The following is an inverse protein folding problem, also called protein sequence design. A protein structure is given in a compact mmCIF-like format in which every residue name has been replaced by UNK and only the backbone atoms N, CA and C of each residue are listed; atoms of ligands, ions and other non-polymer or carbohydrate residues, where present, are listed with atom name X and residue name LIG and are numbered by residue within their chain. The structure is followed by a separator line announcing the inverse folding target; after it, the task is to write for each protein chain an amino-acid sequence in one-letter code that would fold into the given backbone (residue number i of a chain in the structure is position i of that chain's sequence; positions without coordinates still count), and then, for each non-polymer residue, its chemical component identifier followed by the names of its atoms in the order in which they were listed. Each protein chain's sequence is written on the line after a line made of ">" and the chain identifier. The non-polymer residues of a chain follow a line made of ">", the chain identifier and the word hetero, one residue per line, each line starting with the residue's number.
data_IF_341684067557
#
_entry.id   IF_341684067557
#
_cell.length_a   1.000
_cell.length_b   1.000
_cell.length_c   1.000
_cell.angle_alpha   90.00
_cell.angle_beta   90.00
_cell.angle_gamma   90.00
#
_symmetry.space_group_name_H-M   'P 1'
#
loop_
_entity.id
_entity.type
_entity.pdbx_description
1 polymer ?
#
# COMPACT_ATOMS: atom_id res chain seq x y z
N UNK A 1 -30.62 2.41 22.30
CA UNK A 1 -29.22 3.62 22.18
C UNK A 1 -29.11 3.49 20.76
N UNK A 2 -29.20 4.95 19.95
CA UNK A 2 -29.08 5.18 18.79
C UNK A 2 -27.10 5.26 18.55
N UNK A 3 -26.73 3.95 18.13
CA UNK A 3 -25.34 4.28 17.37
C UNK A 3 -24.92 5.36 17.15
N UNK A 4 -24.12 6.48 17.24
CA UNK A 4 -23.90 7.57 16.61
C UNK A 4 -23.14 7.32 15.57
N UNK A 5 -23.46 7.15 14.31
CA UNK A 5 -21.79 6.71 13.33
C UNK A 5 -21.54 8.38 13.58
N UNK A 6 -20.19 7.60 13.80
CA UNK A 6 -19.05 8.57 13.72
C UNK A 6 -18.51 8.48 12.12
N UNK A 7 -18.45 9.93 11.88
CA UNK A 7 -18.82 10.58 10.72
C UNK A 7 -17.05 11.37 10.51
N UNK A 8 -16.88 10.68 9.51
CA UNK A 8 -15.33 10.93 8.98
C UNK A 8 -15.51 11.95 7.96
N UNK A 9 -13.73 12.47 7.81
CA UNK A 9 -13.69 13.96 6.14
C UNK A 9 -13.56 12.93 5.36
N UNK A 10 -13.98 13.42 3.97
CA UNK A 10 -14.00 12.88 2.67
C UNK A 10 -13.79 14.00 1.84
N UNK A 11 -12.68 14.88 1.52
CA UNK A 11 -12.55 16.00 0.83
C UNK A 11 -12.90 17.18 1.73
N UNK A 12 -14.30 17.66 0.44
CA UNK A 12 -14.93 18.72 1.41
C UNK A 12 -16.19 18.16 1.99
N UNK A 13 -16.60 16.61 1.81
CA UNK A 13 -17.55 16.20 2.58
C UNK A 13 -18.03 15.62 4.03
N UNK A 14 -18.32 15.11 5.06
CA UNK A 14 -18.58 14.35 5.75
C UNK A 14 -19.18 13.06 5.56
N UNK A 15 -18.83 11.97 5.67
CA UNK A 15 -19.71 11.05 5.25
C UNK A 15 -19.40 10.08 6.47
N UNK A 16 -20.22 8.78 6.06
CA UNK A 16 -19.82 7.58 7.51
C UNK A 16 -18.47 7.17 7.20
N UNK A 17 -17.90 6.23 7.76
CA UNK A 17 -17.04 5.53 7.81
C UNK A 17 -17.19 4.56 6.87
N UNK A 18 -18.10 3.67 6.52
CA UNK A 18 -18.25 2.54 5.34
C UNK A 18 -18.74 4.03 3.97
N UNK A 19 -19.52 4.68 4.17
CA UNK A 19 -19.32 5.58 2.89
C UNK A 19 -17.97 5.65 2.13
N UNK A 20 -17.23 6.57 3.13
CA UNK A 20 -15.81 6.82 2.66
C UNK A 20 -15.46 5.86 2.33
N UNK A 21 -15.17 4.22 2.95
CA UNK A 21 -14.30 2.93 2.35
C UNK A 21 -14.49 2.98 0.74
N UNK A 22 -16.30 2.71 0.79
CA UNK A 22 -16.55 2.78 -0.47
C UNK A 22 -16.78 3.91 -1.74
N UNK A 23 -16.65 5.08 -1.15
CA UNK A 23 -16.32 5.94 -2.17
C UNK A 23 -14.60 6.05 -2.44
N UNK A 24 -14.14 5.65 -1.57
CA UNK A 24 -12.21 5.67 -1.91
C UNK A 24 -12.35 4.26 -2.59
N UNK A 25 -13.12 3.67 -2.80
CA UNK A 25 -12.96 2.43 -3.51
C UNK A 25 -13.39 2.87 -4.79
N UNK A 26 -14.36 3.36 -4.73
CA UNK A 26 -15.02 3.73 -6.37
C UNK A 26 -13.86 4.34 -7.31
N UNK A 27 -13.04 5.35 -6.46
CA UNK A 27 -12.25 6.62 -7.20
C UNK A 27 -10.69 5.53 -7.90
N UNK A 28 -10.62 4.33 -6.07
CA UNK A 28 -9.47 3.94 -7.33
C UNK A 28 -9.88 2.75 -7.87
N UNK A 29 -11.06 2.64 -8.09
CA UNK A 29 -11.46 1.30 -9.29
C UNK A 29 -11.31 2.32 -10.48
N UNK A 30 -11.73 3.54 -10.94
CA UNK A 30 -12.20 4.07 -12.00
C UNK A 30 -10.75 5.06 -12.55
N UNK A 31 -9.89 5.09 -11.69
CA UNK A 31 -8.45 5.38 -12.00
C UNK A 31 -7.26 4.62 -11.90
N UNK A 32 -7.50 3.19 -11.55
CA UNK A 32 -6.82 2.57 -11.19
C UNK A 32 -5.93 2.03 -12.68
N UNK A 33 -6.05 2.20 -14.10
CA UNK A 33 -5.30 2.52 -15.03
C UNK A 33 -4.46 3.08 -15.21
N UNK A 34 -4.47 4.49 -14.55
CA UNK A 34 -3.59 5.94 -14.67
C UNK A 34 -3.32 6.32 -13.59
N UNK A 35 -3.46 5.55 -11.93
CA UNK A 35 -3.42 5.86 -10.96
C UNK A 35 -2.23 6.36 -11.30
N UNK A 36 -0.51 5.77 -11.37
CA UNK A 36 0.82 5.64 -11.81
C UNK A 36 1.20 6.81 -12.12
N UNK A 37 0.73 7.05 -13.71
CA UNK A 37 0.63 7.78 -14.27
C UNK A 37 0.29 9.61 -13.65
N UNK A 38 -0.88 9.31 -13.05
CA UNK A 38 -1.48 10.69 -12.26
C UNK A 38 -0.79 10.45 -11.10
N UNK A 39 -0.23 10.08 -10.37
CA UNK A 39 0.83 10.12 -9.40
C UNK A 39 1.98 10.66 -9.84
N UNK A 40 2.74 10.42 -11.33
CA UNK A 40 3.93 10.79 -11.68
C UNK A 40 3.31 12.37 -12.22
N UNK A 41 2.46 12.38 -12.95
CA UNK A 41 2.07 14.15 -13.28
C UNK A 41 2.14 14.96 -11.92
N UNK A 42 1.10 14.39 -10.61
CA UNK A 42 0.80 15.63 -9.89
C UNK A 42 1.96 15.93 -8.88
N UNK A 43 3.26 14.70 -8.80
CA UNK A 43 3.97 14.79 -8.12
C UNK A 43 5.30 15.38 -8.64
N UNK A 44 5.56 15.55 -10.21
CA UNK A 44 6.62 15.82 -11.49
C UNK A 44 7.61 14.58 -11.06
N UNK A 45 7.57 13.60 -10.64
CA UNK A 45 8.14 12.11 -10.33
C UNK A 45 9.01 12.43 -8.66
N UNK A 46 9.04 13.44 -8.27
CA UNK A 46 9.27 13.64 -6.77
C UNK A 46 9.33 12.44 -5.87
N UNK A 47 7.53 12.00 -6.29
CA UNK A 47 7.46 11.04 -5.24
C UNK A 47 8.24 9.57 -5.34
N UNK A 48 8.67 9.40 -6.52
CA UNK A 48 10.23 8.62 -6.97
C UNK A 48 11.21 8.48 -6.01
N UNK A 49 11.55 9.92 -6.15
CA UNK A 49 12.94 9.92 -5.33
C UNK A 49 12.57 9.59 -3.81
N UNK A 50 11.43 10.32 -3.47
CA UNK A 50 10.86 10.09 -1.78
C UNK A 50 11.20 8.51 -1.76
N UNK A 51 10.97 7.85 -2.10
CA UNK A 51 10.53 6.16 -2.06
C UNK A 51 12.07 5.42 -1.89
N UNK A 52 12.73 6.01 -2.91
CA UNK A 52 14.34 5.58 -2.92
C UNK A 52 14.48 6.15 -1.81
N UNK A 53 14.80 7.85 -1.56
CA UNK A 53 15.12 8.23 -0.33
C UNK A 53 14.51 7.30 1.20
N UNK A 54 13.63 7.19 1.12
CA UNK A 54 12.93 6.62 2.09
C UNK A 54 13.15 4.77 2.44
N UNK A 55 13.69 4.37 1.19
CA UNK A 55 14.40 2.97 1.22
C UNK A 55 16.26 2.89 1.89
N UNK A 56 16.46 4.30 1.82
CA UNK A 56 18.01 3.91 2.05
C UNK A 56 18.24 4.24 3.98
N UNK A 57 17.05 4.63 4.33
CA UNK A 57 17.06 4.86 5.85
C UNK A 57 16.18 3.80 6.51
N UNK A 58 15.71 2.49 5.54
CA UNK A 58 15.15 1.15 6.26
C UNK A 58 16.08 0.37 7.14
N UNK A 59 17.38 0.43 6.75
CA UNK A 59 18.59 -0.79 7.55
C UNK A 59 17.98 -2.06 6.75
N UNK A 60 16.69 -1.88 5.70
CA UNK A 60 16.91 -3.47 5.07
C UNK A 60 17.76 -3.80 4.56
N UNK A 61 18.31 -5.26 4.66
CA UNK A 61 19.80 -6.61 3.79
C UNK A 61 19.23 -7.16 3.29
N UNK A 62 20.11 -7.85 2.60
CA UNK A 62 20.01 -9.04 1.56
C UNK A 62 19.16 -10.39 2.56
N UNK A 63 17.99 -10.92 2.87
CA UNK A 63 17.22 -11.88 3.15
C UNK A 63 16.39 -11.60 4.32
N UNK A 64 16.09 -9.79 4.37
CA UNK A 64 14.82 -9.34 5.18
C UNK A 64 13.79 -10.14 4.46
N UNK A 65 12.78 -9.85 5.59
CA UNK A 65 11.65 -9.79 5.26
C UNK A 65 10.79 -8.67 5.48
N UNK A 66 10.32 -8.05 4.16
CA UNK A 66 9.87 -6.25 3.97
C UNK A 66 7.85 -6.72 3.93
N UNK A 67 7.46 -5.58 4.54
CA UNK A 67 5.88 -5.68 4.36
C UNK A 67 5.37 -4.42 3.51
N UNK A 68 4.62 -3.76 2.60
CA UNK A 68 4.39 -3.04 1.98
C UNK A 68 2.77 -2.98 2.19
N UNK A 69 2.39 -2.24 2.96
CA UNK A 69 0.80 -1.58 3.36
C UNK A 69 0.23 -1.12 2.15
N UNK A 70 -1.23 -0.64 1.63
CA UNK A 70 -1.74 0.05 1.07
C UNK A 70 -0.69 -0.16 -0.43
N UNK A 71 -0.05 -0.76 -0.39
CA UNK A 71 1.27 -1.04 -1.69
C UNK A 71 0.31 -0.42 -2.98
N UNK A 72 -0.64 -0.45 -3.20
CA UNK A 72 -1.38 0.01 -4.40
C UNK A 72 -0.76 -1.32 -5.84
N UNK A 73 -0.35 -1.04 -6.97
CA UNK A 73 0.59 -1.40 -8.18
C UNK A 73 1.38 -1.98 -7.84
N UNK A 74 2.08 -1.90 -6.56
CA UNK A 74 3.62 -2.52 -6.14
C UNK A 74 4.77 -2.07 -6.39
N UNK A 75 4.75 -0.40 -6.52
CA UNK A 75 6.02 0.17 -7.17
C UNK A 75 6.95 0.18 -5.87
N UNK A 76 6.59 -0.03 -4.77
CA UNK A 76 7.72 0.28 -3.77
C UNK A 76 7.79 -0.89 -3.29
N UNK A 77 7.18 -1.72 -3.38
CA UNK A 77 7.54 -3.50 -3.34
C UNK A 77 8.80 -3.70 -4.26
N UNK A 78 9.00 -3.50 -5.62
CA UNK A 78 9.99 -3.77 -6.95
C UNK A 78 11.27 -2.92 -6.06
N UNK A 79 11.32 -1.81 -5.29
CA UNK A 79 12.16 -1.09 -4.91
C UNK A 79 12.82 -2.12 -3.46
N UNK A 80 11.62 -2.15 -2.39
CA UNK A 80 11.80 -3.47 -1.62
C UNK A 80 12.70 -5.19 -1.56
N UNK A 81 12.15 -5.00 -2.77
CA UNK A 81 12.52 -6.54 -3.84
C UNK A 81 14.55 -6.48 -3.50
N UNK A 82 14.51 -5.25 -4.79
CA UNK A 82 15.80 -5.13 -4.87
C UNK A 82 17.17 -5.05 -3.76
N UNK A 83 16.27 -4.24 -2.70
CA UNK A 83 17.18 -4.24 -1.51
C UNK A 83 17.27 -5.94 -0.30
N UNK A 84 16.07 -6.22 -0.39
CA UNK A 84 15.98 -8.11 0.16
C UNK A 84 16.40 -8.92 -0.80
N UNK A 85 16.92 -8.67 -1.64
CA UNK A 85 17.23 -9.62 -2.79
C UNK A 85 16.58 -11.02 -3.05
N UNK A 86 17.23 -11.87 -3.53
CA UNK A 86 16.43 -13.14 -4.11
C UNK A 86 16.15 -13.86 -2.48
N UNK A 87 16.98 -14.00 -1.81
CA UNK A 87 17.34 -14.98 -0.61
C UNK A 87 15.88 -14.19 0.79
N UNK A 88 15.55 -12.96 0.23
CA UNK A 88 14.30 -12.28 1.23
C UNK A 88 13.52 -12.40 0.66
N UNK A 89 11.99 -11.63 1.32
CA UNK A 89 10.70 -12.09 0.63
C UNK A 89 9.78 -10.50 0.87
N UNK A 90 9.30 -10.03 0.03
CA UNK A 90 8.56 -9.03 0.04
C UNK A 90 6.82 -9.73 -0.21
N UNK A 91 6.38 -8.63 1.37
CA UNK A 91 4.54 -9.21 1.10
C UNK A 91 3.85 -7.65 0.81
N UNK A 92 3.08 -7.53 -0.30
CA UNK A 92 2.58 -6.30 -0.74
C UNK A 92 0.57 -6.64 0.02
N UNK A 93 0.24 -5.65 0.16
CA UNK A 93 -1.01 -5.84 0.91
C UNK A 93 -1.71 -4.17 0.40
N UNK A 94 -2.80 -4.43 -0.24
CA UNK A 94 -4.00 -3.49 -0.33
C UNK A 94 -5.48 -4.15 -0.25
N UNK A 95 -6.25 -3.56 0.46
CA UNK A 95 -7.73 -3.61 0.66
C UNK A 95 -8.32 -3.34 -0.74
N UNK A 96 -7.87 -2.89 -2.10
CA UNK A 96 -8.54 -3.05 -3.57
C UNK A 96 -7.57 -4.31 -3.61
N UNK A 97 -8.71 -5.09 -4.46
CA UNK A 97 -8.27 -6.51 -5.15
C UNK A 97 -8.21 -5.96 -6.66
N UNK A 98 -8.70 -4.68 -7.25
CA UNK A 98 -8.48 -4.29 -8.48
C UNK A 98 -7.02 -4.00 -8.39
N UNK A 99 -6.13 -2.94 -7.81
CA UNK A 99 -5.23 -2.66 -7.38
C UNK A 99 -4.17 -4.12 -7.32
N UNK A 100 -4.42 -4.67 -6.58
CA UNK A 100 -3.69 -5.94 -6.40
C UNK A 100 -3.11 -6.87 -7.86
N UNK A 101 -4.47 -6.70 -8.41
CA UNK A 101 -4.48 -7.52 -9.53
C UNK A 101 -4.26 -7.12 -10.91
N UNK A 102 -4.19 -5.70 -10.71
CA UNK A 102 -3.19 -4.82 -11.77
C UNK A 102 -1.86 -5.12 -11.13
N UNK A 103 -1.38 -4.79 -10.11
CA UNK A 103 0.24 -4.82 -9.53
C UNK A 103 0.91 -6.20 -9.76
N UNK A 104 0.06 -7.37 -9.59
CA UNK A 104 0.39 -8.50 -9.88
C UNK A 104 0.53 -8.78 -11.65
N UNK A 105 -0.18 -8.79 -12.56
CA UNK A 105 0.32 -8.60 -14.07
C UNK A 105 1.29 -8.25 -14.13
N UNK A 106 1.39 -6.19 -13.59
CA UNK A 106 2.21 -5.54 -14.10
C UNK A 106 3.82 -6.24 -13.27
N UNK A 107 3.76 -6.48 -12.23
CA UNK A 107 4.87 -7.32 -11.54
C UNK A 107 5.78 -8.54 -12.40
N UNK A 108 4.70 -9.36 -12.54
CA UNK A 108 4.62 -10.48 -13.55
C UNK A 108 5.35 -10.34 -15.12
N UNK A 109 4.87 -9.10 -15.64
CA UNK A 109 5.19 -8.63 -16.77
C UNK A 109 7.11 -8.55 -16.67
N UNK A 110 7.31 -7.92 -15.39
CA UNK A 110 9.07 -7.40 -14.93
C UNK A 110 9.68 -8.42 -14.86
N UNK A 111 8.80 -9.71 -14.72
CA UNK A 111 9.68 -10.93 -13.97
C UNK A 111 10.08 -10.51 -12.07
N UNK A 112 8.91 -9.80 -11.86
CA UNK A 112 9.48 -9.57 -10.36
C UNK A 112 8.70 -10.05 -8.77
N UNK A 113 7.78 -11.10 -9.18
CA UNK A 113 6.99 -11.85 -8.57
C UNK A 113 7.51 -13.15 -7.93
N UNK A 114 9.00 -13.60 -7.91
CA UNK A 114 9.77 -15.07 -7.64
C UNK A 114 9.78 -14.79 -6.01
N UNK A 115 10.37 -13.84 -5.28
CA UNK A 115 10.04 -13.53 -3.68
C UNK A 115 8.73 -12.77 -3.28
N UNK A 116 8.08 -11.85 -4.15
CA UNK A 116 6.87 -11.55 -3.95
C UNK A 116 5.46 -12.32 -3.57
N UNK A 117 4.67 -11.66 -2.49
CA UNK A 117 3.69 -12.35 -2.40
C UNK A 117 2.80 -10.82 -2.09
N UNK A 118 1.49 -10.95 -3.32
CA UNK A 118 0.26 -10.32 -2.72
C UNK A 118 -0.66 -10.59 -1.80
N UNK A 119 -1.67 -10.03 -1.02
CA UNK A 119 -2.48 -10.23 -0.21
C UNK A 119 -3.19 -9.33 -0.16
N UNK A 120 -4.96 -9.77 -0.31
CA UNK A 120 -5.91 -8.85 -0.09
C UNK A 120 -6.01 -8.50 1.49
N UNK A 121 -5.91 -7.39 2.09
CA UNK A 121 -5.91 -7.10 3.16
C UNK A 121 -6.06 -5.41 3.98
N UNK A 122 -6.91 -5.36 5.07
CA UNK A 122 -7.23 -4.46 5.71
C UNK A 122 -5.99 -3.69 6.78
N UNK A 123 -5.34 -2.32 6.23
CA UNK A 123 -4.06 -1.90 6.68
C UNK A 123 -4.59 -1.68 8.44
N UNK A 124 -5.71 -1.83 8.90
CA UNK A 124 -6.42 -1.62 10.11
C UNK A 124 -6.71 -2.75 11.38
N UNK A 125 -6.25 -4.06 10.16
CA UNK A 125 -6.52 -5.15 10.85
C UNK A 125 -5.57 -6.28 9.96
N UNK A 126 -4.13 -6.28 9.79
CA UNK A 126 -3.53 -7.18 9.54
C UNK A 126 -3.20 -8.26 9.98
N UNK A 127 -3.33 -9.33 9.15
CA UNK A 127 -3.27 -10.92 9.03
C UNK A 127 -2.10 -11.55 9.47
N UNK A 128 -0.98 -11.22 10.07
CA UNK A 128 0.21 -11.44 10.45
C UNK A 128 0.35 -11.63 11.96
N UNK A 129 1.41 -12.26 12.69
CA UNK A 129 2.16 -12.56 13.59
C UNK A 129 3.16 -11.19 14.31
N UNK A 130 2.77 -10.61 15.08
CA UNK A 130 3.77 -10.13 15.66
C UNK A 130 5.16 -10.14 15.26
N UNK A 131 6.29 -8.94 15.10
CA UNK A 131 7.86 -9.49 15.02
C UNK A 131 8.02 -10.47 13.62
N UNK A 132 6.90 -10.75 12.68
CA UNK A 132 6.66 -11.17 11.53
C UNK A 132 7.70 -10.66 10.01
N UNK A 133 8.25 -9.04 10.09
CA UNK A 133 9.15 -8.55 9.26
C UNK A 133 9.56 -7.56 9.95
N UNK A 134 11.06 -7.42 9.17
CA UNK A 134 12.25 -6.72 9.71
C UNK A 134 11.93 -4.92 8.91
N UNK A 135 11.03 -4.77 8.55
CA UNK A 135 10.51 -3.57 7.74
C UNK A 135 8.97 -3.46 7.22
N UNK A 136 8.15 -2.69 7.85
CA UNK A 136 6.90 -2.39 7.29
C UNK A 136 7.08 -0.77 6.96
N UNK A 137 6.33 -1.07 5.31
CA UNK A 137 6.17 0.74 4.95
C UNK A 137 4.48 0.91 4.45
N UNK A 138 4.46 2.08 4.53
CA UNK A 138 3.50 2.86 3.83
C UNK A 138 3.18 4.07 3.03
N UNK A 139 3.38 3.73 1.92
CA UNK A 139 3.83 5.17 1.08
C UNK A 139 2.49 5.41 0.81
N UNK A 140 2.02 6.95 1.29
CA UNK A 140 0.76 7.63 0.54
C UNK A 140 -0.75 7.00 0.62
N UNK A 141 -0.21 5.77 1.68
CA UNK A 141 -1.86 5.44 1.72
C UNK A 141 -2.17 5.49 2.69
N UNK A 142 -1.63 5.92 3.67
CA UNK A 142 -1.81 6.35 5.13
C UNK A 142 -2.99 7.01 5.40
N UNK A 143 -2.87 8.46 4.56
CA UNK A 143 -4.34 9.63 4.29
C UNK A 143 -5.18 8.89 4.00
N UNK A 144 -5.43 7.50 3.39
CA UNK A 144 -6.92 6.86 3.23
C UNK A 144 -7.35 6.54 3.83
N UNK A 145 -6.52 5.87 4.82
CA UNK A 145 -7.23 4.97 6.35
C UNK A 145 -7.94 5.41 7.28
N UNK A 146 -9.09 4.75 7.57
CA UNK A 146 -10.06 5.63 8.41
C UNK A 146 -9.30 5.83 10.30
N UNK A 147 -9.09 4.60 10.19
CA UNK A 147 -8.58 4.81 11.53
C UNK A 147 -6.68 4.90 11.31
N UNK A 148 -6.38 5.70 11.31
CA UNK A 148 -4.96 5.36 11.32
C UNK A 148 -4.01 5.22 13.10
N UNK A 149 -4.55 5.30 13.84
CA UNK A 149 -4.19 4.78 15.21
C UNK A 149 -4.08 3.16 15.09
N UNK A 150 -5.27 2.67 14.47
CA UNK A 150 -5.40 1.22 14.08
C UNK A 150 -4.31 0.30 13.49
N UNK A 151 -4.37 1.33 12.34
CA UNK A 151 -3.15 0.43 11.27
C UNK A 151 -1.55 0.84 11.42
N UNK A 152 -1.55 1.70 12.48
CA UNK A 152 -0.18 2.04 13.24
C UNK A 152 0.42 1.14 14.83
N UNK A 153 -0.67 0.14 14.93
CA UNK A 153 -0.46 0.23 16.21
C UNK A 153 0.46 -1.55 15.89
#
# INVERSE_FOLDING_TARGET
>A
MTEQEKKVSFGFESVSEEEKTQKVGEVFDSVSEQYDLMNDLMSFGIHRFWKRFALMHTGLEEGMKALDVASGTGDLGVLLQDQVGESGTVILTDINASMLHQGRSKLLDQGKLKNMQLLQANAENLPFEDNMFDCVTIAFGLRNITDKNAALS
#
